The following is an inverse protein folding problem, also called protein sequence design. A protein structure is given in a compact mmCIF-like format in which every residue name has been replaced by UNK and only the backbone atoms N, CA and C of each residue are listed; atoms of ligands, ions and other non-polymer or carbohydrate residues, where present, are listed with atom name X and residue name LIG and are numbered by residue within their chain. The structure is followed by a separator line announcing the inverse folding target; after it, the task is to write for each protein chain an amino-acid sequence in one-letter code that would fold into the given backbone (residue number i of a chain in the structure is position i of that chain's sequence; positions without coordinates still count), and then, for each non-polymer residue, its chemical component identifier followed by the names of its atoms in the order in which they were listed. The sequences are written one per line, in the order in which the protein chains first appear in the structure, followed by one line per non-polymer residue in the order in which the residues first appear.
data_IF_253429040488
#
_entry.id   IF_253429040488
#
_cell.length_a   1.000
_cell.length_b   1.000
_cell.length_c   1.000
_cell.angle_alpha   90.00
_cell.angle_beta   90.00
_cell.angle_gamma   90.00
#
_symmetry.space_group_name_H-M   'P 1'
#
loop_
_entity.id
_entity.type
_entity.pdbx_description
1 polymer ?
#
# COMPACT_ATOMS: atom_id res chain seq x y z
N UNK A 1 -12.23 21.37 -8.58
CA UNK A 1 -11.97 20.58 -7.52
C UNK A 1 -11.37 21.41 -6.28
N UNK A 2 -12.10 20.95 -5.28
CA UNK A 2 -11.27 21.72 -4.23
C UNK A 2 -10.52 20.43 -4.01
N UNK A 3 -9.32 20.85 -4.20
CA UNK A 3 -7.91 20.08 -3.69
C UNK A 3 -7.65 20.19 -2.31
N UNK A 4 -7.64 18.93 -1.49
CA UNK A 4 -7.75 18.42 0.05
C UNK A 4 -5.82 18.80 0.32
N UNK A 5 -5.85 19.91 1.22
CA UNK A 5 -4.63 19.98 1.20
C UNK A 5 -4.03 19.24 1.88
N UNK A 6 -5.05 18.20 2.58
CA UNK A 6 -3.73 17.06 3.07
C UNK A 6 -3.75 16.22 1.85
N UNK A 7 -4.03 15.58 1.12
CA UNK A 7 -3.37 14.86 0.16
C UNK A 7 -2.16 15.56 -0.84
N UNK A 8 -2.20 17.06 -0.98
CA UNK A 8 -1.39 17.65 -0.91
C UNK A 8 0.16 17.67 -0.41
N UNK A 9 0.19 17.91 0.85
CA UNK A 9 0.98 17.18 1.75
C UNK A 9 1.59 16.08 1.91
N UNK A 10 0.26 15.20 1.38
CA UNK A 10 1.00 14.15 1.49
C UNK A 10 1.55 13.62 0.72
N UNK A 11 1.86 14.12 -0.62
CA UNK A 11 2.24 13.87 -1.96
C UNK A 11 3.74 14.64 -1.52
N UNK A 12 3.53 16.23 -1.09
CA UNK A 12 4.98 17.14 -0.77
C UNK A 12 5.75 15.62 0.50
N UNK A 13 5.50 15.28 1.28
CA UNK A 13 6.05 14.57 1.95
C UNK A 13 6.49 13.48 1.87
N UNK A 14 5.90 12.62 0.66
CA UNK A 14 6.59 11.67 0.04
C UNK A 14 8.12 12.37 -0.56
N UNK A 15 8.35 13.25 -0.87
CA UNK A 15 9.84 13.68 -1.73
C UNK A 15 10.76 14.13 -0.77
N UNK A 16 10.18 14.30 0.13
CA UNK A 16 10.99 14.77 1.32
C UNK A 16 11.22 13.63 1.99
N UNK A 17 10.94 12.47 2.75
CA UNK A 17 11.21 11.39 2.69
C UNK A 17 11.66 10.61 2.43
N UNK A 18 11.91 10.30 0.77
CA UNK A 18 13.07 10.07 -0.28
C UNK A 18 14.27 10.30 0.24
N UNK A 19 14.73 11.37 0.16
CA UNK A 19 15.93 12.83 0.82
C UNK A 19 16.22 12.20 1.80
N UNK A 20 14.99 12.15 3.04
CA UNK A 20 15.33 11.86 4.54
C UNK A 20 15.55 10.41 4.66
N UNK A 21 15.66 9.31 3.80
CA UNK A 21 15.96 7.83 3.94
C UNK A 21 17.49 7.52 3.68
N UNK A 22 17.73 8.76 2.13
CA UNK A 22 19.11 8.56 2.03
C UNK A 22 19.81 8.86 2.43
N UNK A 23 19.90 10.48 2.94
CA UNK A 23 20.65 10.94 4.32
C UNK A 23 20.83 10.41 5.20
N UNK A 24 19.96 9.50 6.10
CA UNK A 24 19.97 8.50 7.30
C UNK A 24 20.52 7.52 6.93
N UNK A 25 20.71 7.30 5.45
CA UNK A 25 21.72 5.72 5.20
C UNK A 25 22.56 6.28 5.23
N UNK A 26 23.14 7.47 4.44
CA UNK A 26 24.60 7.93 4.26
C UNK A 26 25.23 8.10 5.84
N UNK A 27 24.39 8.72 6.92
CA UNK A 27 24.60 8.75 8.26
C UNK A 27 25.24 7.52 8.59
N UNK A 28 24.53 6.43 8.47
CA UNK A 28 24.77 5.25 8.87
C UNK A 28 26.00 4.34 8.57
N UNK A 29 26.05 4.48 7.41
CA UNK A 29 27.27 4.03 7.01
C UNK A 29 28.45 5.01 7.43
N UNK A 30 28.57 6.10 7.41
CA UNK A 30 29.75 7.07 8.23
C UNK A 30 30.02 6.47 9.55
N UNK A 31 28.81 6.59 10.57
CA UNK A 31 28.69 6.38 11.92
C UNK A 31 27.85 4.96 11.89
N UNK A 32 28.46 3.71 11.75
CA UNK A 32 27.59 2.66 12.24
C UNK A 32 27.14 2.48 13.30
N UNK A 33 27.67 2.70 14.16
CA UNK A 33 27.99 2.98 15.67
C UNK A 33 26.76 3.48 16.83
N UNK A 34 25.87 4.39 15.70
CA UNK A 34 25.20 4.98 16.47
C UNK A 34 23.58 4.74 15.68
N UNK A 35 22.78 3.90 16.73
CA UNK A 35 21.40 3.02 16.50
C UNK A 35 20.34 4.42 15.79
N UNK A 36 20.19 5.47 16.80
CA UNK A 36 19.23 6.13 16.68
C UNK A 36 19.22 6.48 14.93
N UNK A 37 20.48 6.53 13.80
CA UNK A 37 20.12 7.15 12.45
C UNK A 37 19.22 5.88 11.85
N UNK A 38 19.70 4.53 12.10
CA UNK A 38 18.97 3.09 11.40
C UNK A 38 17.53 2.80 11.95
N UNK A 39 17.81 3.48 12.94
CA UNK A 39 15.73 3.53 13.84
C UNK A 39 15.38 5.14 13.27
N UNK A 40 15.63 5.83 12.85
CA UNK A 40 14.88 7.43 12.16
C UNK A 40 15.01 6.42 10.58
N UNK A 41 15.78 5.93 10.36
CA UNK A 41 15.92 5.67 8.98
C UNK A 41 14.27 4.74 8.36
N UNK A 42 14.16 4.03 9.37
CA UNK A 42 13.12 3.15 8.98
C UNK A 42 11.98 3.66 9.85
N UNK A 43 11.79 4.68 10.48
CA UNK A 43 10.76 5.54 10.59
C UNK A 43 9.91 6.25 9.53
N UNK A 44 11.19 6.78 8.70
CA UNK A 44 10.99 7.78 7.78
C UNK A 44 10.34 6.49 6.23
N UNK A 45 10.65 5.60 6.10
CA UNK A 45 10.04 4.35 5.53
C UNK A 45 8.77 3.83 5.75
N UNK A 46 8.72 3.86 6.95
CA UNK A 46 7.20 3.27 7.32
C UNK A 46 6.49 4.43 7.09
N UNK A 47 7.09 5.68 7.59
CA UNK A 47 5.83 6.99 7.24
C UNK A 47 5.46 7.39 5.40
N UNK A 48 6.89 6.29 4.21
CA UNK A 48 6.58 6.35 3.34
C UNK A 48 5.62 5.76 2.81
N UNK A 49 5.64 4.68 3.47
CA UNK A 49 4.78 3.24 3.06
C UNK A 49 3.08 4.05 3.35
N UNK A 50 3.09 4.35 4.61
CA UNK A 50 1.49 5.04 4.87
C UNK A 50 1.32 5.93 4.31
N UNK A 51 2.33 6.93 3.99
CA UNK A 51 1.76 7.83 3.09
C UNK A 51 1.34 7.63 2.04
N UNK A 52 1.88 6.54 1.11
CA UNK A 52 1.42 6.25 0.11
C UNK A 52 0.10 5.00 -0.27
N UNK A 53 0.17 4.83 1.06
CA UNK A 53 -1.50 3.96 1.28
C UNK A 53 -2.89 4.92 1.64
N UNK A 54 -2.28 6.16 1.97
CA UNK A 54 -2.94 7.07 2.75
C UNK A 54 -3.54 7.48 1.37
N UNK A 55 -2.70 7.95 0.40
CA UNK A 55 -2.80 8.61 -0.83
C UNK A 55 -3.62 7.52 -2.19
N UNK A 56 -3.35 6.36 -1.94
CA UNK A 56 -4.42 5.83 -2.87
C UNK A 56 -5.61 5.30 -2.24
N UNK A 57 -5.34 4.71 -1.09
CA UNK A 57 -6.56 3.98 -0.78
C UNK A 57 -7.59 5.38 0.55
N UNK A 58 -7.28 6.70 0.29
CA UNK A 58 -7.78 7.41 0.63
C UNK A 58 -7.77 7.63 2.84
N UNK A 59 -8.22 8.35 3.69
CA UNK A 59 -8.17 8.75 4.59
C UNK A 59 -9.91 9.23 4.97
N UNK A 60 -10.59 8.37 5.73
CA UNK A 60 -11.81 8.93 6.14
C UNK A 60 -12.29 10.30 6.41
N UNK A 61 -12.81 10.96 5.42
CA UNK A 61 -12.82 12.38 5.90
C UNK A 61 -11.97 13.42 5.73
N UNK A 62 -10.73 12.97 5.33
CA UNK A 62 -9.69 13.68 4.96
C UNK A 62 -8.62 13.86 3.84
N UNK A 63 -8.50 12.82 3.02
CA UNK A 63 -7.96 12.59 2.26
C UNK A 63 -9.05 11.92 1.08
N UNK A 64 -9.41 12.24 -0.22
CA UNK A 64 -10.52 11.65 -1.04
C UNK A 64 -9.56 9.98 -1.52
N UNK A 65 -10.37 9.07 -1.42
CA UNK A 65 -9.35 7.95 -2.34
C UNK A 65 -9.26 8.36 -3.89
N UNK A 66 -8.09 7.79 -4.46
CA UNK A 66 -7.91 7.81 -5.65
C UNK A 66 -8.69 6.66 -6.43
N UNK A 67 -9.68 7.78 -7.52
CA UNK A 67 -10.81 6.45 -8.32
C UNK A 67 -10.36 6.29 -9.80
N UNK A 68 -9.47 7.15 -10.60
CA UNK A 68 -9.03 7.07 -11.82
C UNK A 68 -8.11 6.14 -12.15
N UNK A 69 -8.54 4.93 -12.90
CA UNK A 69 -7.95 4.16 -13.23
C UNK A 69 -6.24 4.41 -13.90
N UNK A 70 -6.17 5.67 -14.59
CA UNK A 70 -4.48 6.09 -14.97
C UNK A 70 -3.88 6.37 -13.90
N UNK A 71 -4.74 7.72 -12.63
CA UNK A 71 -3.83 7.64 -11.67
C UNK A 71 -3.38 6.47 -10.66
N UNK A 72 -4.68 5.43 -10.50
CA UNK A 72 -4.28 4.41 -10.22
C UNK A 72 -2.79 3.51 -10.54
N UNK A 73 -2.33 3.53 -12.07
CA UNK A 73 -1.36 3.10 -12.52
C UNK A 73 -0.36 4.16 -12.25
N UNK A 74 -0.45 5.13 -12.34
CA UNK A 74 0.87 5.81 -11.94
C UNK A 74 0.96 5.88 -10.42
N UNK A 75 0.28 5.76 -9.64
CA UNK A 75 0.97 4.92 -8.03
C UNK A 75 1.07 3.87 -8.07
N UNK A 76 0.69 2.69 -9.00
CA UNK A 76 1.88 1.96 -8.96
C UNK A 76 3.18 2.02 -9.52
N UNK A 77 3.24 2.55 -10.72
CA UNK A 77 4.79 3.23 -10.76
C UNK A 77 5.54 3.79 -9.87
N UNK A 78 4.94 3.90 -8.70
CA UNK A 78 5.54 5.34 -8.04
C UNK A 78 5.55 4.06 -6.85
N UNK A 79 4.86 3.29 -6.75
CA UNK A 79 5.18 2.13 -5.86
C UNK A 79 6.30 1.14 -5.92
N UNK A 80 6.58 0.76 -7.20
CA UNK A 80 7.11 -0.57 -7.68
C UNK A 80 8.54 0.51 -7.96
N UNK A 81 8.95 1.63 -8.29
CA UNK A 81 10.38 1.82 -8.31
C UNK A 81 10.72 2.53 -6.34
N UNK A 82 9.59 2.19 -6.24
CA UNK A 82 9.69 2.56 -4.19
C UNK A 82 10.18 1.38 -3.81
N UNK A 83 9.91 -0.21 -3.86
CA UNK A 83 10.22 -1.78 -4.00
C UNK A 83 11.64 -1.66 -4.14
N UNK A 84 12.26 -1.53 -4.97
CA UNK A 84 13.28 -1.54 -5.37
C UNK A 84 14.10 -0.46 -4.61
N UNK A 85 14.11 0.99 -4.04
CA UNK A 85 14.61 1.75 -3.15
C UNK A 85 14.86 0.80 -1.70
N UNK A 86 13.06 0.44 -0.97
CA UNK A 86 13.04 0.24 0.00
C UNK A 86 13.94 -0.89 0.11
N UNK A 87 14.08 -2.26 -0.63
CA UNK A 87 14.81 -3.28 -0.55
C UNK A 87 16.70 -2.61 -0.26
N UNK A 88 17.37 -1.52 -1.04
CA UNK A 88 18.37 -1.14 -0.68
C UNK A 88 18.59 -0.66 0.73
N UNK A 89 17.03 0.52 1.11
CA UNK A 89 17.67 0.85 2.64
C UNK A 89 17.37 -0.39 3.57
N UNK A 90 16.67 -1.28 3.21
CA UNK A 90 16.55 -2.42 4.44
C UNK A 90 18.05 -3.05 4.14
N UNK A 91 18.53 -3.27 3.60
CA UNK A 91 19.92 -4.09 3.86
C UNK A 91 21.20 -3.09 4.93
N UNK A 92 21.19 -1.74 4.56
CA UNK A 92 22.01 -1.08 5.40
C UNK A 92 21.08 -0.67 6.35
N UNK A 93 19.90 -0.72 6.82
CA UNK A 93 19.07 -0.80 7.75
C UNK A 93 19.72 -2.77 8.83
N UNK A 94 19.57 -3.51 8.20
CA UNK A 94 20.27 -4.85 8.48
C UNK A 94 21.52 -4.97 8.57
N UNK A 95 22.41 -3.76 8.52
CA UNK A 95 23.66 -3.38 9.46
C UNK A 95 24.41 -3.76 7.69
N UNK A 96 23.98 -3.65 6.94
CA UNK A 96 25.28 -3.81 5.74
C UNK A 96 25.43 -1.89 4.98
N UNK A 97 25.66 -1.08 5.92
CA UNK A 97 25.77 0.62 5.50
C UNK A 97 26.94 0.17 4.32
N UNK A 98 27.30 -0.74 3.35
CA UNK A 98 28.35 -0.50 2.55
C UNK A 98 28.70 0.79 1.41
N UNK A 99 29.69 1.15 1.02
CA UNK A 99 29.29 2.18 0.27
C UNK A 99 28.54 1.81 -1.27
N UNK A 100 28.56 0.39 -1.48
CA UNK A 100 27.83 -0.06 -2.58
C UNK A 100 26.43 0.54 -2.13
N UNK A 101 25.72 0.10 -1.64
CA UNK A 101 23.90 -0.05 -0.53
C UNK A 101 23.71 1.44 -0.59
N UNK A 102 24.80 1.87 -0.26
CA UNK A 102 24.55 3.74 0.45
C UNK A 102 24.57 4.43 -1.27
N UNK A 103 25.40 4.29 -2.24
CA UNK A 103 25.57 4.95 -3.24
C UNK A 103 24.36 4.59 -4.48
N UNK A 104 24.34 2.87 -4.18
CA UNK A 104 22.90 2.38 -4.60
C UNK A 104 21.66 3.30 -4.42
N UNK A 105 20.97 3.23 -3.32
CA UNK A 105 20.47 4.12 -2.45
C UNK A 105 20.39 5.58 -3.17
N UNK A 106 21.82 5.99 -3.25
CA UNK A 106 21.40 7.77 -4.00
C UNK A 106 21.49 7.70 -5.75
N UNK A 107 21.67 6.64 -6.06
CA UNK A 107 21.52 6.07 -7.64
C UNK A 107 20.38 5.97 -8.08
N UNK A 108 19.47 5.11 -7.18
CA UNK A 108 18.59 5.26 -7.39
C UNK A 108 17.21 6.73 -7.61
N UNK A 109 17.96 7.86 -6.24
CA UNK A 109 17.12 9.15 -6.86
C UNK A 109 18.11 9.62 -7.68
N UNK A 110 18.99 9.42 -8.08
CA UNK A 110 19.87 10.69 -9.39
C UNK A 110 20.58 9.71 -10.22
N UNK A 111 19.40 9.71 -11.38
CA UNK A 111 19.87 9.34 -12.79
C UNK A 111 20.06 10.04 -13.51
N UNK A 112 21.28 10.46 -13.83
CA UNK A 112 21.72 11.08 -14.99
C UNK A 112 21.20 12.87 -14.72
N UNK A 113 21.39 13.37 -13.48
CA UNK A 113 20.60 14.55 -13.31
C UNK A 113 19.00 14.65 -13.07
N UNK A 114 18.79 13.78 -13.05
CA UNK A 114 17.03 13.68 -13.26
C UNK A 114 16.89 12.72 -11.73
N UNK A 115 15.83 12.84 -10.97
CA UNK A 115 15.11 12.31 -9.66
C UNK A 115 14.08 11.19 -10.44
N UNK A 116 13.94 10.20 -10.50
CA UNK A 116 13.25 9.18 -11.07
C UNK A 116 11.72 9.48 -10.51
N UNK A 117 12.00 9.09 -8.89
CA UNK A 117 10.90 8.43 -8.38
C UNK A 117 10.39 10.34 -8.37
N UNK A 118 10.66 11.66 -8.21
CA UNK A 118 10.61 13.00 -7.87
C UNK A 118 9.68 13.08 -8.78
N UNK A 119 9.63 12.38 -10.23
CA UNK A 119 9.29 12.80 -11.40
C UNK A 119 7.67 11.95 -11.40
N UNK A 120 8.17 10.96 -11.17
CA UNK A 120 6.41 9.99 -11.08
C UNK A 120 5.61 10.73 -9.76
N UNK A 121 6.18 11.20 -8.76
CA UNK A 121 5.71 11.61 -7.68
C UNK A 121 5.14 12.92 -8.08
N UNK A 122 5.68 14.07 -8.90
CA UNK A 122 5.15 15.26 -9.43
C UNK A 122 4.15 15.17 -10.78
N UNK A 123 4.31 13.87 -11.62
CA UNK A 123 3.24 13.44 -12.59
C UNK A 123 2.27 13.36 -11.62
N UNK A 124 2.20 11.85 -10.74
CA UNK A 124 0.73 12.16 -9.99
C UNK A 124 0.09 12.81 -9.07
N UNK A 125 0.93 13.81 -8.68
CA UNK A 125 0.38 14.85 -8.18
C UNK A 125 -0.11 15.96 -8.90
N UNK A 126 0.38 16.19 -10.25
CA UNK A 126 -0.22 16.99 -11.11
C UNK A 126 -1.88 16.02 -11.58
N UNK A 127 -1.85 15.16 -12.00
CA UNK A 127 -2.86 14.13 -11.92
C UNK A 127 -3.73 14.43 -11.15
N UNK A 128 -3.71 14.29 -9.48
CA UNK A 128 -4.57 13.85 -8.58
C UNK A 128 -4.88 15.57 -8.18
N UNK A 129 -4.27 16.30 -8.66
CA UNK A 129 -4.97 18.01 -8.54
C UNK A 129 -6.35 18.38 -9.81
N UNK A 130 -5.58 17.56 -10.79
CA UNK A 130 -6.63 17.89 -11.80
C UNK A 130 -7.70 16.82 -11.43
N UNK A 131 -7.68 15.20 -10.98
CA UNK A 131 -8.41 14.71 -10.42
C UNK A 131 -9.07 13.64 -11.78
N UNK A 132 -7.31 13.64 -12.92
CA UNK A 132 -7.29 12.52 -13.99
C UNK A 132 -5.96 12.08 -14.20
N UNK A 133 -5.61 10.89 -14.07
CA UNK A 133 -4.13 10.46 -14.65
C UNK A 133 -3.92 10.47 -15.93
N UNK A 134 -2.55 10.23 -16.01
CA UNK A 134 -2.34 9.93 -17.69
C UNK A 134 -1.76 8.35 -17.48
N UNK A 135 -2.44 7.60 -18.44
CA UNK A 135 -2.46 6.28 -18.29
C UNK A 135 -1.17 5.62 -18.81
N UNK A 136 -0.43 4.53 -17.64
CA UNK A 136 1.26 4.62 -17.98
C UNK A 136 0.89 2.90 -18.21
N UNK A 137 -0.14 2.08 -18.44
CA UNK A 137 0.38 0.89 -18.63
C UNK A 137 -0.30 0.29 -19.99
N UNK A 138 0.06 1.00 -21.42
CA UNK A 138 -0.85 1.47 -22.89
C UNK A 138 0.16 0.57 -23.35
N UNK A 139 -0.27 0.17 -24.62
CA UNK A 139 0.49 -0.81 -25.71
C UNK A 139 1.59 -1.47 -25.12
N UNK A 140 3.21 -1.44 -25.25
CA UNK A 140 3.92 -2.28 -24.58
C UNK A 140 4.34 -2.72 -23.32
N UNK A 141 3.53 -1.59 -22.46
CA UNK A 141 3.26 -1.36 -21.43
C UNK A 141 2.03 -2.02 -20.60
N UNK A 142 1.56 -2.36 -21.23
CA UNK A 142 -0.33 -2.88 -20.75
C UNK A 142 0.34 -3.96 -19.81
N UNK A 143 -0.79 -4.57 -19.18
CA UNK A 143 -0.42 -5.84 -18.07
C UNK A 143 -0.62 -6.89 -19.16
N UNK A 144 0.35 -7.55 -18.43
CA UNK A 144 1.15 -9.39 -19.52
C UNK A 144 -0.18 -10.12 -19.24
N UNK A 145 -0.02 -11.07 -19.74
CA UNK A 145 -1.06 -12.56 -19.12
C UNK A 145 -0.18 -13.06 -17.92
N UNK A 146 0.68 -12.86 -17.50
CA UNK A 146 1.33 -13.22 -16.12
C UNK A 146 0.33 -12.53 -14.95
N UNK A 147 0.40 -11.20 -15.31
CA UNK A 147 -0.26 -10.11 -14.83
C UNK A 147 -1.84 -10.43 -14.47
N UNK A 148 -2.25 -10.45 -15.48
CA UNK A 148 -4.03 -10.52 -15.41
C UNK A 148 -4.51 -11.84 -14.98
N UNK A 149 -3.48 -13.34 -15.65
CA UNK A 149 -3.92 -14.17 -14.77
C UNK A 149 -3.30 -14.64 -12.94
N UNK A 150 -2.47 -13.78 -12.19
CA UNK A 150 -2.54 -13.54 -11.23
C UNK A 150 -3.16 -12.75 -10.69
N UNK A 151 -3.82 -11.47 -11.48
CA UNK A 151 -5.22 -10.66 -10.80
C UNK A 151 -6.45 -11.59 -10.76
N UNK A 152 -6.59 -12.54 -11.56
CA UNK A 152 -7.71 -13.09 -11.56
C UNK A 152 -7.66 -14.54 -10.61
N UNK A 153 -6.71 -14.81 -10.03
CA UNK A 153 -6.23 -15.53 -9.01
C UNK A 153 -6.69 -14.83 -7.57
N UNK A 154 -5.59 -13.73 -7.58
CA UNK A 154 -6.46 -13.17 -6.24
C UNK A 154 -7.82 -12.69 -6.08
N UNK A 155 -8.60 -12.55 -7.10
CA UNK A 155 -9.95 -12.44 -6.81
C UNK A 155 -10.37 -13.89 -6.58
N UNK A 156 -10.18 -15.00 -7.04
CA UNK A 156 -10.36 -16.17 -7.08
C UNK A 156 -10.45 -16.80 -4.98
N UNK A 157 -9.07 -16.20 -5.21
CA UNK A 157 -8.75 -16.37 -3.28
C UNK A 157 -9.52 -15.48 -2.41
N UNK A 158 -9.22 -13.82 -2.77
CA UNK A 158 -10.62 -13.07 -1.72
C UNK A 158 -11.91 -14.06 -1.87
N UNK A 159 -12.42 -14.42 -2.78
CA UNK A 159 -13.82 -15.10 -2.51
C UNK A 159 -14.07 -16.14 -1.79
N UNK A 160 -12.83 -16.68 -1.73
CA UNK A 160 -12.22 -18.11 -0.98
C UNK A 160 -12.49 -17.26 0.77
N UNK A 161 -11.79 -16.43 0.37
CA UNK A 161 -11.10 -15.52 2.49
C UNK A 161 -12.37 -15.70 2.31
N UNK A 162 -13.52 -14.85 2.31
CA UNK A 162 -14.98 -14.62 2.33
C UNK A 162 -15.36 -15.55 3.33
N UNK A 163 -15.32 -17.15 2.60
CA UNK A 163 -15.59 -18.06 3.04
C UNK A 163 -15.03 -18.60 3.82
N UNK A 164 -13.28 -18.81 4.21
CA UNK A 164 -13.54 -18.63 5.32
C UNK A 164 -13.35 -18.08 6.61
N UNK A 165 -13.67 -16.69 6.54
CA UNK A 165 -13.90 -16.26 7.71
C UNK A 165 -15.27 -16.28 7.84
N UNK A 166 -16.25 -16.91 7.26
CA UNK A 166 -17.57 -16.66 7.70
C UNK A 166 -17.36 -18.14 8.01
N UNK A 167 -17.06 -19.21 7.84
CA UNK A 167 -16.82 -20.61 8.80
C UNK A 167 -15.89 -20.35 9.79
N UNK A 168 -14.79 -19.40 10.14
CA UNK A 168 -14.11 -19.63 11.71
C UNK A 168 -15.09 -18.82 12.16
N UNK A 169 -15.72 -17.68 11.87
CA UNK A 169 -16.67 -16.89 12.45
C UNK A 169 -17.74 -17.70 13.47
N UNK A 170 -18.61 -19.05 12.66
CA UNK A 170 -19.37 -20.23 12.86
C UNK A 170 -18.56 -20.89 14.22
N UNK A 171 -17.57 -20.76 13.56
CA UNK A 171 -17.00 -21.88 15.28
C UNK A 171 -16.35 -21.12 16.30
N UNK A 172 -16.10 -19.49 15.92
CA UNK A 172 -16.34 -18.81 17.26
C UNK A 172 -17.95 -18.92 18.30
N UNK A 173 -18.36 -18.64 17.24
CA UNK A 173 -20.08 -18.55 18.27
C UNK A 173 -20.29 -19.99 18.26
N UNK A 174 -19.55 -20.99 18.11
CA UNK A 174 -20.32 -22.13 18.82
C UNK A 174 -19.16 -23.01 19.88
N UNK A 175 -18.24 -21.53 20.26
CA UNK A 175 -16.85 -22.03 21.16
C UNK A 175 -15.85 -22.90 20.86
N UNK A 176 -15.72 -23.34 19.42
CA UNK A 176 -14.89 -24.19 18.99
C UNK A 176 -13.18 -23.33 18.87
N UNK A 177 -12.41 -23.79 18.90
CA UNK A 177 -11.11 -23.11 18.74
C UNK A 177 -11.19 -22.43 17.12
N UNK A 178 -10.80 -21.42 17.01
CA UNK A 178 -10.88 -20.19 15.59
C UNK A 178 -9.54 -19.24 15.08
N UNK A 179 -9.40 -19.10 14.27
CA UNK A 179 -8.80 -17.80 13.95
C UNK A 179 -9.17 -16.93 12.81
N UNK A 180 -10.18 -16.39 12.96
CA UNK A 180 -10.85 -15.70 12.35
C UNK A 180 -9.95 -14.43 11.77
N UNK A 181 -8.70 -13.85 12.83
CA UNK A 181 -8.07 -12.93 12.83
C UNK A 181 -7.11 -12.96 11.47
N UNK A 182 -6.79 -13.88 10.90
CA UNK A 182 -5.95 -14.37 10.19
C UNK A 182 -6.14 -14.19 8.77
N UNK A 183 -7.74 -14.65 8.26
CA UNK A 183 -8.20 -14.64 6.99
C UNK A 183 -9.05 -13.18 6.69
N UNK A 184 -8.95 -12.22 8.25
CA UNK A 184 -9.44 -10.93 7.86
C UNK A 184 -8.43 -10.00 7.65
N UNK A 185 -7.12 -10.41 8.63
CA UNK A 185 -5.98 -10.05 8.13
C UNK A 185 -5.23 -9.87 6.22
N UNK A 186 -5.48 -10.90 5.88
CA UNK A 186 -4.99 -11.55 4.52
C UNK A 186 -5.77 -11.07 3.34
N UNK A 187 -7.40 -10.95 3.53
CA UNK A 187 -8.18 -10.48 2.77
C UNK A 187 -7.85 -8.55 2.47
N UNK A 188 -7.32 -8.16 3.41
CA UNK A 188 -6.67 -6.73 3.21
C UNK A 188 -5.68 -6.26 2.31
N UNK A 189 -4.66 -7.42 3.23
CA UNK A 189 -3.52 -7.63 2.15
C UNK A 189 -3.00 -7.97 0.79
N UNK A 190 -4.42 -8.69 0.36
CA UNK A 190 -4.76 -9.11 -0.81
C UNK A 190 -5.75 -7.99 -1.90
N UNK A 191 -6.30 -7.32 -0.98
CA UNK A 191 -7.48 -6.09 -1.59
C UNK A 191 -6.58 -5.18 -1.77
N UNK A 192 -5.92 -4.44 -1.19
CA UNK A 192 -4.97 -3.26 -1.39
C UNK A 192 -4.26 -3.37 -2.86
N UNK A 193 -3.26 -4.29 -2.76
CA UNK A 193 -2.65 -4.12 -4.06
C UNK A 193 -3.56 -4.37 -5.48
N UNK A 194 -4.50 -5.41 -5.35
CA UNK A 194 -5.34 -5.93 -6.43
C UNK A 194 -5.92 -4.20 -6.77
N UNK A 195 -6.50 -3.45 -6.34
CA UNK A 195 -7.09 -2.03 -6.54
C UNK A 195 -5.90 -1.25 -6.83
N UNK A 196 -4.65 -1.17 -6.26
CA UNK A 196 -3.45 -0.34 -6.38
C UNK A 196 -2.18 -0.60 -7.72
N UNK A 197 -2.30 -2.44 -8.01
CA UNK A 197 -1.29 -3.05 -8.91
C UNK A 197 0.01 -2.82 -7.48
N UNK A 198 0.88 -4.09 -8.16
CA UNK A 198 1.56 -4.37 -7.61
C UNK A 198 3.22 -5.44 -8.38
N UNK A 199 4.25 -4.83 -8.72
CA UNK A 199 4.29 -5.92 -9.61
C UNK A 199 5.33 -6.79 -8.76
N UNK A 200 5.84 -6.41 -7.36
CA UNK A 200 6.52 -8.08 -6.54
C UNK A 200 5.25 -9.04 -6.20
N UNK A 201 4.33 -8.52 -6.20
CA UNK A 201 3.05 -9.70 -6.38
C UNK A 201 2.81 -10.50 -8.02
N UNK A 202 3.22 -9.69 -8.78
CA UNK A 202 3.03 -9.63 -10.36
C UNK A 202 1.10 -9.12 -10.12
N UNK A 203 0.93 -8.13 -9.64
CA UNK A 203 -0.21 -7.88 -9.87
C UNK A 203 -0.76 -6.35 -11.18
N UNK A 204 -1.29 -6.22 -11.61
CA UNK A 204 -1.58 -4.92 -12.80
C UNK A 204 -2.35 -4.05 -11.82
N UNK A 205 -1.94 -3.03 -12.14
CA UNK A 205 -2.79 -1.98 -11.65
C UNK A 205 -4.38 -2.20 -12.78
N UNK A 206 -5.58 -1.19 -12.37
CA UNK A 206 -6.87 -2.04 -13.04
C UNK A 206 -6.47 -1.19 -14.49
N UNK A 207 -7.18 -2.49 -15.38
CA UNK A 207 -7.02 -2.05 -16.85
C UNK A 207 -7.95 -1.06 -17.73
N UNK A 208 -8.67 -0.78 -16.76
CA UNK A 208 -10.08 0.32 -16.92
C UNK A 208 -10.65 0.59 -15.76
N UNK A 209 -11.10 1.65 -16.01
CA UNK A 209 -12.10 2.49 -14.93
C UNK A 209 -13.11 1.62 -14.86
N UNK A 210 -13.99 0.70 -16.02
CA UNK A 210 -14.90 -0.58 -15.09
C UNK A 210 -14.53 -1.12 -14.17
N UNK A 211 -13.18 -1.95 -14.34
CA UNK A 211 -12.73 -2.79 -13.48
C UNK A 211 -12.15 -2.14 -12.11
N UNK A 212 -11.38 -0.54 -12.11
CA UNK A 212 -11.24 -0.09 -10.99
C UNK A 212 -12.52 0.10 -10.23
N UNK A 213 -13.69 1.01 -10.48
CA UNK A 213 -14.57 0.76 -9.67
C UNK A 213 -15.30 -0.06 -9.25
N UNK A 214 -15.05 -1.48 -10.23
CA UNK A 214 -15.54 -2.90 -9.11
C UNK A 214 -14.67 -2.87 -7.72
N UNK A 215 -13.28 -3.00 -8.30
CA UNK A 215 -12.57 -2.93 -7.03
C UNK A 215 -12.70 -2.17 -6.06
N UNK A 216 -12.81 -1.04 -6.27
CA UNK A 216 -13.22 0.08 -5.26
C UNK A 216 -14.46 -0.24 -4.37
N UNK A 217 -15.46 -0.47 -4.98
CA UNK A 217 -16.80 -0.67 -4.63
C UNK A 217 -16.55 -1.84 -3.28
N UNK A 218 -15.75 -2.58 -3.85
CA UNK A 218 -15.64 -3.81 -2.14
C UNK A 218 -14.92 -3.33 -1.10
N UNK A 219 -13.56 -1.95 -1.18
CA UNK A 219 -13.50 -1.54 -0.33
C UNK A 219 -14.50 -0.05 0.09
N UNK A 220 -15.26 0.14 -0.14
CA UNK A 220 -16.23 1.39 -0.01
C UNK A 220 -16.85 1.31 1.40
N UNK A 221 -16.53 2.27 2.27
CA UNK A 221 -17.17 2.22 3.61
C UNK A 221 -18.26 2.02 3.69
N UNK A 222 -19.05 2.40 2.87
CA UNK A 222 -20.78 2.24 2.82
C UNK A 222 -20.96 0.79 2.15
N UNK A 223 -20.48 0.24 1.72
CA UNK A 223 -21.02 -0.70 1.05
C UNK A 223 -20.59 -2.24 1.53
N UNK A 224 -19.50 -2.92 0.82
CA UNK A 224 -19.80 -4.97 1.21
C UNK A 224 -18.48 -5.00 2.14
N UNK A 225 -17.11 -4.66 2.07
CA UNK A 225 -16.21 -5.24 2.83
C UNK A 225 -16.50 -4.60 4.58
N UNK A 226 -16.60 -3.18 4.63
CA UNK A 226 -16.58 -2.70 6.15
C UNK A 226 -17.81 -3.07 6.60
N UNK A 227 -18.89 -3.31 6.01
CA UNK A 227 -20.01 -4.14 6.47
C UNK A 227 -19.55 -5.61 7.04
N UNK A 228 -19.26 -5.99 6.27
CA UNK A 228 -19.06 -7.97 6.89
C UNK A 228 -17.90 -7.68 7.49
N UNK A 229 -16.76 -6.91 7.46
CA UNK A 229 -15.74 -6.92 8.42
C UNK A 229 -16.47 -6.32 9.96
N UNK A 230 -17.00 -5.51 10.11
CA UNK A 230 -17.72 -4.88 11.16
C UNK A 230 -18.83 -6.05 11.76
N UNK A 231 -19.57 -6.82 10.59
CA UNK A 231 -20.29 -8.12 11.72
C UNK A 231 -19.45 -9.13 12.48
N UNK A 232 -18.33 -9.39 11.01
CA UNK A 232 -17.52 -10.31 12.30
C UNK A 232 -16.78 -10.09 13.40
N UNK A 233 -16.14 -9.13 13.54
CA UNK A 233 -15.45 -8.33 14.69
C UNK A 233 -16.95 -8.00 15.83
N UNK A 234 -17.68 -7.32 15.93
CA UNK A 234 -18.68 -6.98 16.46
C UNK A 234 -18.80 -8.33 17.32
N UNK A 235 -18.91 -9.40 17.11
CA UNK A 235 -19.37 -10.98 17.32
C UNK A 235 -18.35 -11.31 18.74
N UNK A 236 -17.14 -11.30 18.19
CA UNK A 236 -16.12 -11.69 18.98
C UNK A 236 -16.09 -10.79 20.31
N UNK A 237 -16.25 -9.73 20.29
CA UNK A 237 -16.36 -9.30 21.38
C UNK A 237 -17.87 -9.80 22.40
N UNK A 238 -18.58 -9.95 21.74
CA UNK A 238 -20.00 -10.24 22.72
C UNK A 238 -20.32 -11.09 23.90
N UNK A 239 -19.25 -12.58 23.10
CA UNK A 239 -18.98 -13.83 23.84
C UNK A 239 -18.33 -13.48 25.19
N UNK A 240 -17.11 -12.40 24.86
CA UNK A 240 -16.95 -11.93 26.52
C UNK A 240 -17.24 -11.42 27.41
N UNK A 241 -18.12 -10.68 27.27
CA UNK A 241 -19.41 -9.71 28.05
C UNK A 241 -20.02 -10.16 28.73
N UNK A 242 -20.90 -11.44 28.00
CA UNK A 242 -21.63 -12.46 28.52
C UNK A 242 -20.99 -13.48 29.73
N UNK A 243 -19.75 -13.82 29.26
CA UNK A 243 -19.02 -14.82 30.61
C UNK A 243 -18.82 -14.11 31.35
N UNK A 244 -18.38 -12.62 31.74
CA UNK A 244 -17.75 -11.61 32.80
C UNK A 244 -19.30 -11.12 33.73
N UNK A 245 -20.74 -11.55 32.99
CA UNK A 245 -21.93 -11.11 33.88
C UNK A 245 -22.34 -12.69 34.13
N UNK A 246 -21.35 -13.60 33.79
CA UNK A 246 -22.16 -14.83 34.65
C UNK A 246 -21.34 -15.47 35.56
N UNK A 247 -20.46 -14.71 36.13
CA UNK A 247 -19.61 -14.69 37.76
C UNK A 247 -20.30 -13.88 38.77
#
# INVERSE_FOLDING_TARGET
ADVECLGLQLFGSQRYRLQAIAKWAVLQGLFPSVQSYSETMMEEINLYAEAHSNLVHGITGAVPKITDYCLLQQMKDVKDSWDSFEAIAQLIYDGDPSATNVLGLDGSMWSAGIDPMFDMLTSALDSYVVGSGECTQVGDKAASRLELEAAIRSVGHLSELTQQMAKEYIFETMEIDSNLSVPLAEFEEYLTPLISGWSSLSLPAPVSQAVANRLLAVEDANNTWPEFKALLEATATTTLVDEARSE
#
